data_IF_151634583277
#
_entry.id   IF_151634583277
#
_cell.length_a   1.000
_cell.length_b   1.000
_cell.length_c   1.000
_cell.angle_alpha   90.00
_cell.angle_beta   90.00
_cell.angle_gamma   90.00
#
_symmetry.space_group_name_H-M   'P 1'
#
loop_
_entity.id
_entity.type
_entity.pdbx_description
1 polymer ?
#
# COMPACT_ATOMS: atom_id res chain seq x y z
N UNK A 1 17.25 21.37 -2.23
CA UNK A 1 18.17 20.67 -1.57
C UNK A 1 17.08 19.79 -1.32
N UNK A 2 17.78 18.41 -1.59
CA UNK A 2 17.57 17.07 -1.25
C UNK A 2 17.92 16.39 0.04
N UNK A 3 16.71 16.90 0.96
CA UNK A 3 16.81 16.09 2.50
C UNK A 3 16.89 14.92 2.71
N UNK A 4 16.15 14.40 2.02
CA UNK A 4 16.16 12.67 2.05
C UNK A 4 17.02 12.18 0.88
N UNK A 5 17.90 11.38 1.81
CA UNK A 5 19.10 11.23 1.09
C UNK A 5 19.17 9.45 0.20
N UNK A 6 17.95 8.54 1.30
CA UNK A 6 18.23 7.20 1.07
C UNK A 6 17.03 6.73 1.87
N UNK A 7 16.57 5.49 1.29
CA UNK A 7 15.23 4.88 1.23
C UNK A 7 14.54 4.71 0.30
N UNK A 8 13.34 3.73 0.68
CA UNK A 8 12.46 3.60 -0.24
C UNK A 8 11.06 4.11 0.44
N UNK A 9 9.75 4.10 -0.62
CA UNK A 9 8.53 4.20 -0.26
C UNK A 9 7.99 3.20 -0.50
N UNK A 10 6.70 2.36 0.27
CA UNK A 10 6.62 0.81 0.16
C UNK A 10 4.80 1.50 0.22
N UNK A 11 4.05 1.57 -0.97
CA UNK A 11 2.50 1.52 -1.10
C UNK A 11 1.80 0.37 -1.23
N UNK A 12 1.21 0.23 -1.01
CA UNK A 12 0.23 -0.74 -1.02
C UNK A 12 -1.06 -1.48 -0.08
N UNK A 13 -1.53 -2.24 -0.47
CA UNK A 13 -2.73 -3.12 0.63
C UNK A 13 -2.52 -4.15 0.76
N UNK A 14 -2.72 -4.63 2.20
CA UNK A 14 -2.50 -5.68 2.93
C UNK A 14 -4.17 -6.51 2.90
N UNK A 15 -4.06 -7.33 1.75
CA UNK A 15 -5.80 -8.30 1.85
C UNK A 15 -5.36 -9.04 2.96
N UNK A 16 -6.98 -9.36 3.76
CA UNK A 16 -7.55 -10.15 4.72
C UNK A 16 -8.89 -10.56 4.08
N UNK A 17 -8.30 -11.73 4.82
CA UNK A 17 -10.29 -12.70 4.77
C UNK A 17 -10.32 -13.49 3.98
N UNK A 18 -9.78 -13.84 3.18
CA UNK A 18 -9.36 -14.58 2.09
C UNK A 18 -8.29 -16.18 2.42
N UNK A 19 -8.50 -17.31 2.04
CA UNK A 19 -7.98 -18.82 2.25
C UNK A 19 -6.21 -18.59 1.98
N UNK A 20 -6.01 -17.63 2.11
CA UNK A 20 -4.38 -17.43 1.78
C UNK A 20 -4.13 -17.16 3.19
N UNK A 21 -4.61 -16.57 3.86
CA UNK A 21 -3.78 -15.83 5.03
C UNK A 21 -4.59 -14.46 4.75
N UNK A 22 -3.17 -14.04 4.88
CA UNK A 22 -2.88 -12.23 4.44
C UNK A 22 -2.43 -12.36 3.45
N UNK A 23 -2.33 -11.19 2.67
CA UNK A 23 -1.22 -11.03 1.03
C UNK A 23 -1.15 -9.58 0.55
N UNK A 24 0.13 -9.41 0.73
CA UNK A 24 0.38 -7.91 0.22
C UNK A 24 0.68 -7.59 -1.04
N UNK A 25 0.31 -6.59 -1.69
CA UNK A 25 0.26 -5.77 -3.27
C UNK A 25 0.18 -4.32 -2.76
N UNK A 26 1.29 -4.02 -4.11
CA UNK A 26 1.77 -3.13 -3.75
C UNK A 26 3.01 -2.49 -4.67
N UNK A 27 3.90 -1.22 -4.35
CA UNK A 27 4.80 -1.13 -4.63
C UNK A 27 6.11 -0.84 -4.45
N UNK A 28 7.31 -0.56 -4.50
CA UNK A 28 8.33 -0.29 -3.95
C UNK A 28 9.36 0.44 -4.61
N UNK A 29 9.38 2.02 -4.13
CA UNK A 29 9.92 2.97 -5.28
C UNK A 29 11.23 3.53 -4.36
N UNK A 30 12.02 3.74 -4.65
CA UNK A 30 13.67 3.88 -4.08
C UNK A 30 13.58 5.56 -4.58
N UNK A 31 14.27 5.99 -3.58
CA UNK A 31 15.09 7.59 -3.76
C UNK A 31 15.58 7.90 -5.17
N UNK A 32 16.08 6.92 -4.93
CA UNK A 32 17.25 7.06 -6.21
C UNK A 32 16.49 6.84 -7.90
N UNK A 33 15.63 6.40 -7.80
CA UNK A 33 14.66 5.67 -9.20
C UNK A 33 14.04 6.99 -8.92
N UNK A 34 13.15 7.15 -8.00
CA UNK A 34 12.34 8.11 -8.24
C UNK A 34 12.71 9.86 -8.64
N UNK A 35 14.04 9.71 -8.56
CA UNK A 35 15.09 11.13 -9.20
C UNK A 35 15.15 10.79 -10.54
N UNK A 36 15.49 10.08 -11.14
CA UNK A 36 16.07 9.46 -12.36
C UNK A 36 14.63 9.70 -12.92
N UNK A 37 13.31 9.37 -12.55
CA UNK A 37 11.76 9.83 -13.52
C UNK A 37 11.74 10.76 -13.17
N UNK A 38 12.11 11.49 -12.08
CA UNK A 38 11.45 12.89 -11.94
C UNK A 38 12.55 13.81 -10.97
N UNK A 39 13.54 14.37 -11.88
CA UNK A 39 14.37 15.01 -10.85
C UNK A 39 14.00 16.19 -9.91
N UNK A 40 14.72 15.39 -8.64
CA UNK A 40 14.57 16.53 -7.27
C UNK A 40 13.37 15.92 -6.51
N UNK A 41 12.98 15.16 -6.86
CA UNK A 41 11.58 14.45 -6.20
C UNK A 41 11.76 13.51 -5.32
N UNK A 42 10.82 13.32 -4.29
CA UNK A 42 10.94 12.30 -3.54
C UNK A 42 10.21 11.00 -4.32
N UNK A 43 10.24 9.55 -3.74
CA UNK A 43 9.54 8.27 -3.82
C UNK A 43 7.83 8.70 -3.97
N UNK A 44 7.23 9.37 -2.50
CA UNK A 44 6.03 9.11 -2.17
C UNK A 44 5.12 10.49 -3.34
N UNK A 45 6.00 11.63 -3.34
CA UNK A 45 5.24 12.48 -4.23
C UNK A 45 5.34 12.10 -5.76
N UNK A 46 6.24 10.99 -5.81
CA UNK A 46 5.89 10.83 -7.97
C UNK A 46 4.75 9.55 -7.62
N UNK A 47 4.92 8.59 -6.69
CA UNK A 47 3.71 7.88 -6.62
C UNK A 47 2.08 8.37 -6.61
N UNK A 48 2.16 9.32 -5.42
CA UNK A 48 0.70 10.27 -5.23
C UNK A 48 0.47 11.35 -6.52
N UNK A 49 1.41 11.94 -7.22
CA UNK A 49 1.22 12.85 -8.35
C UNK A 49 0.87 11.93 -9.57
N UNK A 50 1.22 10.63 -10.13
CA UNK A 50 1.13 9.99 -11.33
C UNK A 50 -0.37 9.20 -10.73
N UNK A 51 -1.01 9.36 -10.09
CA UNK A 51 -2.48 8.70 -10.05
C UNK A 51 -3.15 9.87 -9.90
N UNK A 52 -2.83 10.94 -9.40
CA UNK A 52 -3.69 11.74 -10.33
C UNK A 52 -3.15 12.86 -10.97
N UNK A 53 -2.21 12.56 -12.07
CA UNK A 53 -2.32 12.31 -13.89
C UNK A 53 -2.82 11.78 -14.13
N UNK A 54 -2.99 10.29 -14.15
CA UNK A 54 -3.79 8.74 -14.14
C UNK A 54 -4.85 9.62 -14.62
N UNK A 55 -5.95 10.02 -13.13
CA UNK A 55 -7.51 10.18 -12.84
C UNK A 55 -7.75 11.54 -13.69
N UNK A 56 -6.52 12.48 -14.18
CA UNK A 56 -6.68 13.88 -14.92
C UNK A 56 -6.79 13.23 -16.28
N UNK A 57 -5.77 12.30 -17.00
CA UNK A 57 -5.55 12.01 -18.33
C UNK A 57 -7.21 11.22 -18.85
N UNK A 58 -7.47 10.60 -17.35
CA UNK A 58 -8.51 9.87 -17.89
C UNK A 58 -10.14 10.50 -18.02
N UNK A 59 -9.76 11.65 -17.36
CA UNK A 59 -11.47 12.93 -17.33
C UNK A 59 -11.36 13.34 -18.30
N UNK A 60 -10.05 13.88 -18.97
CA UNK A 60 -9.78 14.45 -20.21
C UNK A 60 -10.45 13.74 -21.63
N UNK A 61 -10.65 12.35 -21.53
CA UNK A 61 -10.75 11.56 -22.56
C UNK A 61 -12.42 10.90 -22.04
N UNK A 62 -12.94 11.24 -21.12
CA UNK A 62 -13.95 10.74 -20.98
C UNK A 62 -15.22 12.30 -19.86
N UNK A 63 -15.03 13.53 -20.81
CA UNK A 63 -15.55 14.22 -20.49
C UNK A 63 -16.56 14.52 -19.71
N UNK A 64 -17.91 14.03 -20.29
CA UNK A 64 -19.40 13.23 -19.53
C UNK A 64 -19.32 12.75 -18.86
N UNK A 65 -18.81 12.06 -18.26
CA UNK A 65 -18.99 11.15 -16.81
C UNK A 65 -19.80 11.83 -15.81
N UNK A 66 -19.58 13.30 -15.43
CA UNK A 66 -19.67 13.70 -14.09
C UNK A 66 -18.67 14.12 -12.99
N UNK A 67 -19.27 13.67 -11.97
CA UNK A 67 -17.89 13.30 -11.00
C UNK A 67 -17.77 11.91 -10.85
N UNK A 68 -16.19 11.63 -10.58
CA UNK A 68 -16.24 10.16 -10.23
C UNK A 68 -15.20 9.79 -9.20
N UNK A 69 -15.41 9.23 -8.40
CA UNK A 69 -14.50 8.73 -7.21
C UNK A 69 -13.30 7.20 -8.19
N UNK A 70 -12.16 7.58 -6.97
CA UNK A 70 -11.22 6.72 -7.45
C UNK A 70 -11.26 5.75 -7.80
N UNK A 71 -12.60 4.50 -7.05
CA UNK A 71 -12.54 3.59 -7.42
C UNK A 71 -13.61 3.80 -8.65
N UNK A 72 -14.16 4.41 -9.40
CA UNK A 72 -14.92 4.30 -10.64
C UNK A 72 -14.14 4.50 -11.74
N UNK A 73 -12.61 5.00 -11.32
CA UNK A 73 -11.63 4.85 -12.51
C UNK A 73 -11.70 3.13 -12.68
N UNK A 74 -11.39 2.88 -14.47
CA UNK A 74 -10.78 2.00 -14.67
C UNK A 74 -9.22 1.49 -14.61
N UNK A 75 -9.15 0.92 -13.76
CA UNK A 75 -7.79 0.58 -13.20
C UNK A 75 -6.62 0.15 -14.35
N UNK A 76 -7.31 -0.74 -15.53
CA UNK A 76 -6.55 -1.14 -16.53
C UNK A 76 -5.92 -0.01 -17.11
N UNK A 77 -6.79 1.24 -16.99
CA UNK A 77 -6.58 2.31 -17.65
C UNK A 77 -5.42 3.42 -16.81
N UNK A 78 -5.37 3.34 -15.43
CA UNK A 78 -4.70 4.23 -14.42
C UNK A 78 -3.57 2.97 -14.72
N UNK A 79 -3.49 2.21 -14.32
CA UNK A 79 -2.07 1.45 -14.65
C UNK A 79 -0.93 1.56 -15.80
N UNK A 80 -1.92 1.13 -16.69
CA UNK A 80 -1.19 1.41 -18.05
C UNK A 80 0.27 2.89 -17.76
N UNK A 81 -0.49 3.71 -17.48
CA UNK A 81 -0.32 5.45 -17.26
C UNK A 81 0.83 5.12 -15.66
N UNK A 82 0.30 5.01 -14.81
CA UNK A 82 1.12 4.75 -13.46
C UNK A 82 2.64 3.92 -12.99
N UNK A 83 1.94 2.51 -13.94
CA UNK A 83 3.55 1.46 -13.91
C UNK A 83 5.10 2.11 -14.09
N UNK A 84 4.87 2.84 -14.62
CA UNK A 84 5.92 3.01 -15.36
C UNK A 84 7.55 3.98 -14.09
N UNK A 85 6.01 4.44 -12.99
CA UNK A 85 6.08 5.75 -11.82
C UNK A 85 6.28 4.62 -10.82
N UNK A 86 5.97 3.74 -10.39
CA UNK A 86 5.88 3.46 -9.29
C UNK A 86 6.79 2.01 -8.67
N UNK A 87 7.92 1.94 -9.45
CA UNK A 87 9.05 1.29 -9.26
C UNK A 87 8.59 -0.21 -9.49
N UNK A 88 8.92 -1.20 -8.38
CA UNK A 88 8.76 -2.31 -8.23
C UNK A 88 7.40 -2.75 -7.77
N UNK A 89 6.66 -3.27 -8.55
CA UNK A 89 5.24 -4.04 -8.19
C UNK A 89 5.54 -5.69 -7.66
N UNK A 90 4.92 -5.64 -6.41
CA UNK A 90 4.97 -6.82 -5.41
C UNK A 90 3.68 -7.07 -5.47
N UNK A 91 3.51 -8.48 -4.94
CA UNK A 91 2.47 -9.22 -4.90
C UNK A 91 2.75 -10.84 -4.08
N UNK A 92 2.37 -11.03 -3.18
CA UNK A 92 3.43 -12.19 -2.38
C UNK A 92 2.32 -12.26 -1.12
N UNK A 93 2.09 -13.34 -0.59
CA UNK A 93 1.77 -14.01 0.79
C UNK A 93 2.08 -13.46 1.88
N UNK A 94 1.64 -12.83 3.12
CA UNK A 94 2.24 -12.33 3.86
C UNK A 94 1.83 -13.69 5.21
N UNK A 95 2.90 -13.76 6.42
CA UNK A 95 2.52 -14.26 7.21
C UNK A 95 1.95 -12.95 8.55
N UNK A 96 1.47 -11.65 8.30
CA UNK A 96 1.33 -10.61 9.23
C UNK A 96 -0.20 -11.61 9.47
N UNK A 97 -0.53 -11.20 11.05
CA UNK A 97 -1.53 -11.52 11.95
C UNK A 97 -1.48 -10.29 12.41
N UNK A 98 -2.85 -9.87 12.86
CA UNK A 98 -2.98 -9.07 13.95
C UNK A 98 -2.19 -9.12 15.12
N UNK A 99 -1.91 -10.50 15.85
CA UNK A 99 -1.39 -10.90 16.59
C UNK A 99 0.33 -11.07 16.47
N UNK A 100 1.07 -10.41 15.58
CA UNK A 100 2.29 -10.60 15.30
C UNK A 100 3.02 -9.68 15.78
N UNK A 101 2.37 -8.25 16.41
CA UNK A 101 3.32 -7.33 17.08
C UNK A 101 2.78 -7.18 18.71
N UNK A 102 1.76 -8.05 18.86
CA UNK A 102 1.32 -8.55 20.39
C UNK A 102 2.68 -7.88 21.44
N UNK A 103 3.34 -9.24 21.78
CA UNK A 103 4.36 -9.43 22.44
C UNK A 103 5.06 -7.94 22.60
N UNK A 104 5.44 -7.23 21.19
CA UNK A 104 6.08 -5.35 21.06
C UNK A 104 5.40 -5.04 22.26
N UNK A 105 4.45 -4.66 21.94
CA UNK A 105 3.40 -3.88 22.68
C UNK A 105 2.69 -4.01 24.27
N UNK A 106 2.68 -5.23 24.06
CA UNK A 106 2.19 -5.98 25.49
C UNK A 106 3.38 -7.22 25.97
N UNK A 107 4.70 -6.67 26.30
CA UNK A 107 5.33 -7.60 27.05
C UNK A 107 5.18 -8.36 28.71
N UNK A 108 3.54 -7.68 28.99
CA UNK A 108 3.61 -8.11 30.32
C UNK A 108 2.79 -9.69 30.29
N UNK A 109 2.17 -9.96 29.67
CA UNK A 109 1.46 -11.56 29.81
C UNK A 109 1.98 -12.33 28.50
N UNK A 110 3.40 -13.15 29.32
CA UNK A 110 3.86 -14.35 28.43
C UNK A 110 2.95 -15.20 29.06
N UNK A 111 1.57 -15.45 29.47
CA UNK A 111 0.88 -16.65 29.11
C UNK A 111 -0.13 -16.83 27.95
N UNK A 112 -0.25 -16.04 27.36
CA UNK A 112 -1.82 -16.18 26.74
C UNK A 112 -1.12 -17.07 25.26
N UNK A 113 -0.71 -18.30 24.84
CA UNK A 113 -0.58 -18.94 23.95
C UNK A 113 -1.81 -18.77 22.69
N UNK A 114 -1.91 -18.17 22.14
CA UNK A 114 -2.59 -17.64 21.08
C UNK A 114 -3.12 -18.72 19.97
N UNK A 115 -4.75 -19.28 19.89
CA UNK A 115 -4.90 -20.06 19.39
C UNK A 115 -4.67 -19.97 17.89
N UNK A 116 -4.06 -20.45 16.76
CA UNK A 116 -3.76 -19.67 15.27
C UNK A 116 -5.13 -19.82 14.82
N UNK A 117 -6.17 -20.82 15.30
CA UNK A 117 -7.92 -20.63 14.55
C UNK A 117 -8.13 -19.22 14.97
N UNK A 118 -7.91 -18.50 16.14
CA UNK A 118 -8.58 -17.76 16.55
C UNK A 118 -7.52 -16.39 15.90
N UNK A 119 -6.59 -16.10 15.62
CA UNK A 119 -5.70 -15.20 15.34
C UNK A 119 -6.54 -14.00 14.46
N UNK A 120 -7.72 -14.49 13.72
CA UNK A 120 -8.13 -13.37 12.68
C UNK A 120 -9.53 -13.23 13.64
N UNK A 121 -10.11 -13.78 14.80
CA UNK A 121 -11.40 -12.88 15.58
C UNK A 121 -10.99 -11.11 15.60
N UNK A 122 -12.60 -10.53 15.32
CA UNK A 122 -12.46 -9.14 15.79
C UNK A 122 -11.95 -9.13 17.12
N UNK A 123 -12.47 -9.47 17.87
CA UNK A 123 -12.02 -9.47 18.84
C UNK A 123 -10.31 -9.29 19.43
N UNK A 124 -9.47 -9.63 18.66
CA UNK A 124 -7.82 -9.76 18.50
C UNK A 124 -7.71 -8.61 18.21
N UNK A 125 -8.66 -7.36 17.42
CA UNK A 125 -8.09 -6.15 16.53
C UNK A 125 -8.19 -5.22 17.42
N UNK A 126 -9.52 -5.71 18.70
CA UNK A 126 -9.59 -4.45 19.93
C UNK A 126 -8.82 -4.55 20.95
N UNK A 127 -8.01 -3.19 21.05
CA UNK A 127 -7.39 -2.64 22.48
C UNK A 127 -8.68 -2.89 23.60
N UNK A 128 -7.94 -4.02 24.08
CA UNK A 128 -8.50 -4.21 25.47
C UNK A 128 -7.32 -3.31 26.65
N UNK A 129 -8.25 -2.29 27.15
CA UNK A 129 -7.49 -1.28 28.00
C UNK A 129 -7.04 -2.12 29.27
#
# INVERSE_FOLDING_TARGET
>A
NDVITSGDDILGALLLGHKYSSWWTGSVLSIGESRRLVPHQNATTVQVAIGVVSAAMWMIQNPRRGVCLPDDLPYKFVMKIAKPYLGKLVSTPSNWTPMSNYQVFFRENKETKLDPKRLWRFQNFLFKP
#
